data_IF_474769167723
#
_entry.id   IF_474769167723
#
_cell.length_a   1.000
_cell.length_b   1.000
_cell.length_c   1.000
_cell.angle_alpha   90.00
_cell.angle_beta   90.00
_cell.angle_gamma   90.00
#
_symmetry.space_group_name_H-M   'P 1'
#
loop_
_entity.id
_entity.type
_entity.pdbx_description
1 polymer ?
#
# COMPACT_ATOMS: atom_id res chain seq x y z
N UNK A 1 15.45 27.62 -20.94
CA UNK A 1 15.77 28.28 -19.17
C UNK A 1 14.70 30.06 -20.01
N UNK A 2 13.40 30.00 -19.23
CA UNK A 2 12.59 31.03 -19.52
C UNK A 2 13.09 31.87 -18.48
N UNK A 3 13.58 32.93 -18.98
CA UNK A 3 13.82 34.20 -17.50
C UNK A 3 12.04 34.60 -17.36
N UNK A 4 11.41 34.63 -16.23
CA UNK A 4 10.34 35.07 -15.64
C UNK A 4 10.07 36.41 -15.48
N UNK A 5 8.99 37.10 -15.64
CA UNK A 5 9.09 38.31 -15.36
C UNK A 5 8.30 38.63 -14.36
N UNK A 6 8.96 39.56 -13.97
CA UNK A 6 8.76 39.96 -12.68
C UNK A 6 7.91 40.52 -12.07
N UNK A 7 6.50 39.94 -11.87
CA UNK A 7 5.21 40.92 -11.92
C UNK A 7 5.48 41.28 -10.30
N UNK A 8 4.80 43.00 -10.17
CA UNK A 8 4.29 43.93 -9.37
C UNK A 8 3.74 43.33 -7.98
N UNK A 9 3.91 43.84 -6.88
CA UNK A 9 3.71 43.35 -5.49
C UNK A 9 2.28 43.66 -5.34
N UNK A 10 1.52 44.20 -6.18
CA UNK A 10 0.00 43.75 -5.53
C UNK A 10 -0.65 42.44 -6.47
N UNK A 11 0.03 42.41 -7.73
CA UNK A 11 0.13 40.49 -8.37
C UNK A 11 0.27 39.31 -7.51
N UNK A 12 1.34 39.32 -6.83
CA UNK A 12 2.24 38.56 -5.54
C UNK A 12 1.36 38.44 -4.47
N UNK A 13 0.34 39.18 -4.32
CA UNK A 13 -0.53 39.25 -3.01
C UNK A 13 -2.03 38.75 -3.38
N UNK A 14 -2.25 38.90 -4.35
CA UNK A 14 -3.33 38.17 -5.18
C UNK A 14 -3.28 36.67 -5.36
N UNK A 15 -1.90 36.42 -6.00
CA UNK A 15 -1.84 35.35 -6.40
C UNK A 15 -1.06 34.60 -5.74
N UNK A 16 -0.54 34.93 -4.61
CA UNK A 16 0.27 33.94 -3.74
C UNK A 16 1.79 34.54 -4.30
N UNK A 17 2.73 33.41 -3.76
CA UNK A 17 4.28 32.75 -4.58
C UNK A 17 3.89 32.23 -4.87
N UNK A 18 4.18 31.57 -6.27
CA UNK A 18 4.13 30.86 -6.80
C UNK A 18 5.56 29.68 -6.47
N UNK A 19 5.08 28.39 -5.90
CA UNK A 19 5.95 27.90 -5.54
C UNK A 19 6.87 26.78 -6.58
N UNK A 20 7.75 27.65 -6.63
CA UNK A 20 8.72 26.79 -7.86
C UNK A 20 8.76 25.04 -7.74
N UNK A 21 8.18 24.72 -9.33
CA UNK A 21 7.66 23.12 -8.98
C UNK A 21 8.79 22.56 -8.36
N UNK A 22 10.18 23.02 -8.40
CA UNK A 22 10.98 22.02 -7.23
C UNK A 22 10.50 21.74 -5.98
N UNK A 23 10.31 23.25 -5.36
CA UNK A 23 9.54 23.08 -4.26
C UNK A 23 8.61 21.90 -4.48
N UNK A 24 7.98 22.16 -4.30
CA UNK A 24 6.57 21.45 -4.63
C UNK A 24 6.32 19.82 -4.70
N UNK A 25 7.59 19.55 -5.37
CA UNK A 25 7.96 18.00 -5.58
C UNK A 25 8.54 17.59 -5.00
N UNK A 26 9.57 18.61 -3.85
CA UNK A 26 10.13 18.25 -2.87
C UNK A 26 9.16 17.70 -1.87
N UNK A 27 8.47 18.32 -1.52
CA UNK A 27 6.91 18.17 -0.44
C UNK A 27 6.85 16.98 -0.80
N UNK A 28 6.49 16.58 -1.64
CA UNK A 28 5.90 14.88 -1.98
C UNK A 28 6.60 14.03 -1.21
N UNK A 29 5.68 12.58 -0.97
CA UNK A 29 6.53 11.87 -0.08
C UNK A 29 7.24 10.87 -0.60
N UNK A 30 8.07 10.49 -0.48
CA UNK A 30 9.81 9.79 -0.68
C UNK A 30 9.38 8.05 -0.54
N UNK A 31 9.20 8.07 0.71
CA UNK A 31 8.57 6.41 1.30
C UNK A 31 7.00 6.43 1.84
N UNK A 32 7.23 5.35 2.18
CA UNK A 32 5.88 4.69 2.85
C UNK A 32 5.63 5.84 4.12
N UNK A 33 6.74 5.63 4.92
CA UNK A 33 6.93 6.46 6.10
C UNK A 33 6.36 8.12 5.95
N UNK A 34 6.80 8.68 5.02
CA UNK A 34 6.42 10.06 4.28
C UNK A 34 4.85 10.19 4.27
N UNK A 35 4.61 9.30 2.90
CA UNK A 35 3.32 8.90 3.07
C UNK A 35 2.31 9.06 3.70
N UNK A 36 2.27 8.23 5.20
CA UNK A 36 1.68 8.22 6.25
C UNK A 36 1.55 9.19 6.63
N UNK A 37 2.84 10.21 6.84
CA UNK A 37 2.53 11.46 7.65
C UNK A 37 1.86 12.34 6.44
N UNK A 38 1.85 12.70 5.29
CA UNK A 38 1.23 13.18 4.26
C UNK A 38 0.11 13.18 4.37
N UNK A 39 -0.66 11.83 4.58
CA UNK A 39 -2.37 11.45 4.11
C UNK A 39 -2.38 11.68 6.06
N UNK A 40 -1.76 11.72 6.69
CA UNK A 40 -2.30 11.75 7.84
C UNK A 40 -2.18 13.31 8.37
N UNK A 41 -1.44 14.31 8.11
CA UNK A 41 -1.98 15.65 8.35
C UNK A 41 -2.21 16.05 7.29
N UNK A 42 -2.04 16.21 5.90
CA UNK A 42 -2.70 16.83 5.03
C UNK A 42 -3.77 16.31 4.81
N UNK A 43 -4.64 15.31 5.44
CA UNK A 43 -6.10 15.01 5.21
C UNK A 43 -6.51 14.35 6.20
N UNK A 44 -6.69 15.28 7.54
CA UNK A 44 -6.83 14.92 8.74
C UNK A 44 -8.32 15.56 9.04
N UNK A 45 -9.14 16.45 8.02
CA UNK A 45 -10.34 16.32 8.43
C UNK A 45 -10.83 15.42 7.46
N UNK A 46 -10.62 14.49 6.48
CA UNK A 46 -11.09 13.63 5.99
C UNK A 46 -10.90 11.86 6.97
N UNK A 47 -9.70 12.00 7.34
CA UNK A 47 -9.29 10.92 8.36
C UNK A 47 -10.64 10.89 9.48
N UNK A 48 -11.28 12.46 9.98
CA UNK A 48 -12.12 12.46 11.47
C UNK A 48 -12.91 12.18 10.44
N UNK A 49 -13.84 12.75 9.68
CA UNK A 49 -15.47 12.44 8.76
C UNK A 49 -15.38 10.34 8.65
N UNK A 50 -14.34 10.43 8.30
CA UNK A 50 -14.21 8.70 7.82
C UNK A 50 -14.48 8.13 9.15
N UNK A 51 -13.63 8.22 10.35
CA UNK A 51 -13.82 7.63 11.40
C UNK A 51 -15.12 7.92 11.71
N UNK A 52 -16.26 8.74 12.46
CA UNK A 52 -17.05 9.06 12.49
C UNK A 52 -18.26 8.60 11.99
N UNK A 53 -18.01 8.33 10.70
CA UNK A 53 -18.85 7.25 9.88
C UNK A 53 -18.86 5.76 10.39
N UNK A 54 -17.52 5.28 10.67
CA UNK A 54 -17.06 3.93 10.59
C UNK A 54 -18.09 3.89 12.49
N UNK A 55 -17.61 4.94 12.78
CA UNK A 55 -18.10 4.62 14.61
C UNK A 55 -19.38 4.24 14.62
N UNK A 56 -20.19 4.09 13.88
CA UNK A 56 -21.67 4.50 13.71
C UNK A 56 -22.25 2.94 13.56
N UNK A 57 -21.47 2.23 12.66
CA UNK A 57 -21.15 0.84 12.75
C UNK A 57 -20.83 0.21 13.57
N UNK A 58 -19.95 0.70 14.62
CA UNK A 58 -19.29 0.53 15.61
C UNK A 58 -20.08 0.72 17.36
N UNK A 59 -21.13 1.40 17.03
CA UNK A 59 -21.89 1.77 18.18
C UNK A 59 -22.68 0.69 18.79
N UNK A 60 -23.44 -0.40 18.49
CA UNK A 60 -23.62 -1.93 18.80
C UNK A 60 -22.96 -2.52 19.26
N UNK A 61 -21.13 -2.93 18.89
CA UNK A 61 -20.13 -3.46 19.31
C UNK A 61 -19.84 -2.61 20.92
N UNK A 62 -19.44 -1.22 20.85
CA UNK A 62 -19.52 -0.47 22.03
C UNK A 62 -20.42 -0.74 23.11
N UNK A 63 -21.74 -0.84 22.27
CA UNK A 63 -22.90 -0.91 23.45
C UNK A 63 -22.46 -2.01 24.44
N UNK A 64 -22.62 -3.44 23.31
CA UNK A 64 -22.25 -4.96 24.37
C UNK A 64 -20.75 -4.73 25.11
N UNK A 65 -19.81 -4.15 24.28
CA UNK A 65 -18.81 -4.49 25.33
C UNK A 65 -18.97 -3.66 26.81
N UNK A 66 -19.83 -2.34 26.72
CA UNK A 66 -20.12 -1.50 28.00
C UNK A 66 -21.58 -2.65 28.72
N UNK A 67 -22.08 -3.14 27.86
CA UNK A 67 -22.91 -3.56 28.99
C UNK A 67 -22.79 -4.91 29.76
N UNK A 68 -21.47 -5.81 28.58
CA UNK A 68 -21.23 -6.75 29.41
C UNK A 68 -20.11 -6.42 31.02
N UNK A 69 -19.53 -5.27 30.51
CA UNK A 69 -18.68 -4.88 31.87
C UNK A 69 -19.43 -3.93 32.82
N UNK A 70 -20.64 -3.78 32.57
CA UNK A 70 -21.72 -3.03 33.32
C UNK A 70 -22.03 -4.54 33.99
N UNK A 71 -22.36 -5.29 33.67
CA UNK A 71 -23.18 -6.64 33.78
C UNK A 71 -22.31 -7.47 34.99
N UNK A 72 -20.74 -7.53 34.91
CA UNK A 72 -19.69 -8.19 35.49
C UNK A 72 -19.72 -7.40 36.63
N UNK A 73 -19.83 -6.26 36.73
CA UNK A 73 -19.61 -5.29 37.90
C UNK A 73 -20.90 -5.25 38.83
N UNK A 74 -21.96 -5.12 38.31
CA UNK A 74 -23.20 -5.47 39.02
C UNK A 74 -22.98 -7.04 39.78
N UNK A 75 -22.89 -7.90 38.83
CA UNK A 75 -22.98 -9.17 39.20
C UNK A 75 -21.24 -9.68 40.32
N UNK A 76 -20.62 -9.01 40.24
CA UNK A 76 -19.52 -8.95 41.95
C UNK A 76 -20.04 -8.11 42.41
N UNK A 77 -21.12 -7.27 42.68
CA UNK A 77 -21.22 -6.34 43.74
C UNK A 77 -22.87 -7.33 44.32
N UNK A 78 -23.01 -7.76 43.80
CA UNK A 78 -24.61 -8.73 43.88
C UNK A 78 -23.83 -10.10 44.92
N UNK A 79 -22.83 -10.51 44.64
CA UNK A 79 -22.38 -12.09 45.14
C UNK A 79 -21.60 -12.11 46.07
N UNK A 80 -21.61 -12.90 46.98
CA UNK A 80 -21.23 -13.32 48.29
C UNK A 80 -19.53 -13.72 48.37
N UNK A 81 -18.80 -13.37 47.13
CA UNK A 81 -17.21 -13.01 47.03
C UNK A 81 -16.77 -11.53 47.13
N UNK A 82 -17.91 -10.42 46.99
CA UNK A 82 -17.37 -9.11 46.77
C UNK A 82 -17.51 -8.55 48.65
N UNK A 83 -18.32 -9.22 49.28
CA UNK A 83 -18.61 -8.84 50.83
C UNK A 83 -17.49 -9.16 51.85
N UNK A 84 -16.60 -8.09 52.14
CA UNK A 84 -15.80 -8.66 53.01
C UNK A 84 -16.97 -9.05 54.32
N UNK A 85 -16.14 -9.79 54.85
CA UNK A 85 -16.95 -10.47 56.36
C UNK A 85 -17.42 -9.60 57.37
N UNK A 86 -18.44 -9.44 56.86
CA UNK A 86 -19.33 -7.91 57.79
C UNK A 86 -20.98 -7.99 57.47
N UNK A 87 -21.28 -8.33 56.20
CA UNK A 87 -22.66 -8.22 55.62
C UNK A 87 -23.55 -9.30 54.85
N UNK A 88 -24.86 -9.18 56.11
CA UNK A 88 -25.64 -10.51 55.43
C UNK A 88 -25.85 -11.75 55.04
N UNK A 89 -24.60 -12.18 54.24
CA UNK A 89 -24.49 -13.41 53.87
C UNK A 89 -24.18 -14.29 54.76
N UNK A 90 -24.55 -15.39 55.17
CA UNK A 90 -24.22 -16.02 56.02
C UNK A 90 -23.22 -16.98 56.04
N UNK A 91 -22.27 -17.85 56.65
CA UNK A 91 -21.50 -18.67 56.32
C UNK A 91 -21.91 -19.40 54.81
N UNK A 92 -21.15 -19.43 53.85
CA UNK A 92 -21.93 -20.04 52.09
C UNK A 92 -20.85 -21.02 52.33
N UNK A 93 -21.09 -22.72 52.18
CA UNK A 93 -20.15 -23.11 51.75
C UNK A 93 -19.43 -23.14 50.56
N UNK A 94 -18.49 -23.76 50.19
CA UNK A 94 -17.92 -23.73 48.78
C UNK A 94 -18.44 -22.28 47.49
N UNK A 95 -17.56 -21.38 47.70
CA UNK A 95 -17.29 -20.63 47.00
C UNK A 95 -16.11 -20.88 45.57
N UNK A 96 -15.69 -21.77 45.95
CA UNK A 96 -14.67 -21.99 44.59
C UNK A 96 -15.41 -22.00 43.00
N UNK A 97 -14.63 -21.42 41.93
CA UNK A 97 -15.32 -21.37 40.65
C UNK A 97 -16.13 -20.67 40.66
N UNK A 98 -17.37 -19.76 41.85
CA UNK A 98 -17.97 -19.41 41.95
C UNK A 98 -17.81 -17.77 40.63
N UNK A 99 -16.57 -17.13 40.72
CA UNK A 99 -16.40 -16.03 40.14
C UNK A 99 -15.67 -16.35 38.73
N UNK A 100 -15.48 -17.25 38.41
CA UNK A 100 -14.98 -18.39 37.13
C UNK A 100 -16.17 -18.29 36.25
N UNK A 101 -17.72 -19.01 37.10
CA UNK A 101 -18.61 -19.35 36.56
C UNK A 101 -19.58 -18.25 36.20
N UNK A 102 -19.85 -17.18 36.83
CA UNK A 102 -19.92 -16.05 36.67
C UNK A 102 -19.48 -15.20 35.31
N UNK A 103 -18.16 -14.99 35.53
CA UNK A 103 -17.33 -14.95 34.42
C UNK A 103 -17.27 -15.57 32.90
N UNK A 104 -17.58 -16.78 32.67
CA UNK A 104 -17.97 -18.13 32.22
C UNK A 104 -19.42 -17.52 31.09
N UNK A 105 -20.44 -17.70 31.95
CA UNK A 105 -21.65 -17.73 31.27
C UNK A 105 -22.04 -16.19 31.12
N UNK A 106 -21.37 -14.80 31.62
CA UNK A 106 -21.44 -13.91 30.94
C UNK A 106 -20.30 -13.86 29.65
N UNK A 107 -19.56 -14.37 29.74
CA UNK A 107 -18.69 -14.23 27.99
C UNK A 107 -19.47 -15.38 27.47
N UNK A 108 -20.17 -16.56 27.66
CA UNK A 108 -21.29 -17.04 26.67
C UNK A 108 -22.65 -16.40 25.97
N UNK A 109 -23.06 -15.46 26.71
CA UNK A 109 -23.91 -14.44 26.99
C UNK A 109 -23.49 -13.43 25.54
N UNK A 110 -22.89 -12.54 25.92
CA UNK A 110 -22.10 -11.67 25.39
C UNK A 110 -21.55 -11.60 24.41
N UNK A 111 -20.93 -13.04 23.88
CA UNK A 111 -20.24 -13.51 23.20
C UNK A 111 -20.49 -13.27 21.94
N UNK A 112 -22.24 -14.33 22.34
CA UNK A 112 -22.71 -13.75 20.76
C UNK A 112 -23.55 -12.93 20.39
N UNK A 113 -23.32 -11.89 21.13
CA UNK A 113 -23.89 -10.51 20.74
C UNK A 113 -22.85 -9.57 19.98
N UNK A 114 -21.57 -10.03 20.83
CA UNK A 114 -20.38 -9.46 19.90
C UNK A 114 -20.06 -10.38 18.78
N UNK A 115 -20.39 -11.23 18.45
CA UNK A 115 -20.48 -11.47 17.04
C UNK A 115 -21.18 -11.03 15.99
N UNK A 116 -22.84 -10.81 16.39
CA UNK A 116 -23.57 -10.51 15.86
C UNK A 116 -22.99 -8.65 15.86
N UNK A 117 -22.46 -8.00 16.42
CA UNK A 117 -22.17 -6.75 16.43
C UNK A 117 -21.03 -6.35 15.50
N UNK A 118 -19.81 -7.67 15.32
CA UNK A 118 -18.84 -7.63 14.65
C UNK A 118 -19.29 -7.33 13.06
N UNK A 119 -20.28 -8.08 12.86
CA UNK A 119 -21.30 -8.33 11.68
C UNK A 119 -21.63 -6.95 11.13
N UNK A 120 -22.24 -6.33 12.10
CA UNK A 120 -22.57 -4.64 11.94
C UNK A 120 -21.32 -3.96 11.63
N UNK A 121 -20.53 -4.07 12.64
CA UNK A 121 -18.92 -3.27 12.48
C UNK A 121 -18.49 -3.64 10.72
N UNK A 122 -18.50 -4.37 10.58
CA UNK A 122 -18.34 -5.42 8.96
C UNK A 122 -18.45 -4.36 7.85
N UNK A 123 -20.19 -3.73 8.38
CA UNK A 123 -20.25 -2.78 7.22
C UNK A 123 -19.63 -1.08 7.41
N UNK A 124 -19.14 -0.67 8.32
CA UNK A 124 -18.65 0.15 9.02
C UNK A 124 -16.87 0.28 7.98
N UNK A 125 -16.21 -0.93 8.55
CA UNK A 125 -14.85 -1.32 8.28
C UNK A 125 -15.02 -1.45 6.38
N UNK A 126 -16.00 -1.90 5.55
CA UNK A 126 -15.87 -2.44 4.09
C UNK A 126 -15.88 -1.06 3.48
N UNK A 127 -16.57 0.20 3.98
CA UNK A 127 -16.79 1.66 3.30
C UNK A 127 -15.30 1.91 3.62
N UNK A 128 -14.85 2.05 5.15
CA UNK A 128 -13.51 2.17 5.85
C UNK A 128 -12.31 1.66 4.95
N UNK A 129 -12.32 0.99 4.69
CA UNK A 129 -10.75 0.23 4.04
C UNK A 129 -10.90 0.55 2.69
N UNK A 130 -12.23 0.97 1.81
CA UNK A 130 -12.23 1.30 0.48
C UNK A 130 -11.36 2.96 0.17
N UNK A 131 -11.95 3.46 1.35
CA UNK A 131 -11.33 4.69 1.18
C UNK A 131 -9.99 5.15 1.49
N UNK A 132 -9.47 4.71 2.90
CA UNK A 132 -8.26 4.50 2.68
C UNK A 132 -7.10 3.70 2.28
N UNK A 133 -7.60 2.48 1.63
CA UNK A 133 -6.97 2.38 0.42
C UNK A 133 -6.53 3.88 -0.56
N UNK A 134 -7.66 4.07 -1.30
CA UNK A 134 -7.30 5.03 -2.02
C UNK A 134 -7.07 6.14 -1.75
N UNK A 135 -6.97 6.67 -0.61
CA UNK A 135 -5.79 7.55 0.01
C UNK A 135 -4.59 7.20 0.13
N UNK A 136 -4.39 6.13 0.41
CA UNK A 136 -2.60 5.50 0.49
C UNK A 136 -2.31 5.26 -1.05
N UNK A 137 -3.06 5.21 -1.94
CA UNK A 137 -2.93 5.32 -3.95
C UNK A 137 -3.02 6.64 -4.01
N UNK A 138 -2.89 7.81 -3.39
CA UNK A 138 -2.88 9.07 -3.30
C UNK A 138 -4.17 9.85 -3.98
N UNK A 139 -5.17 9.20 -4.42
CA UNK A 139 -5.92 9.19 -5.57
C UNK A 139 -6.84 10.64 -4.59
N UNK A 140 -8.08 11.33 -5.51
CA UNK A 140 -8.77 12.00 -5.23
C UNK A 140 -9.69 10.98 -4.27
N UNK A 141 -10.44 11.63 -3.46
CA UNK A 141 -11.26 10.75 -2.79
C UNK A 141 -12.25 11.41 -1.98
N UNK A 142 -13.76 11.38 -2.52
CA UNK A 142 -15.23 12.08 -1.73
C UNK A 142 -15.83 10.95 -0.49
N UNK A 143 -15.29 11.93 0.60
CA UNK A 143 -15.61 10.51 1.65
C UNK A 143 -17.00 9.61 1.48
N UNK A 144 -18.22 10.89 1.09
CA UNK A 144 -19.26 10.07 1.45
C UNK A 144 -19.48 8.94 0.05
N UNK A 145 -19.44 9.52 -0.44
CA UNK A 145 -19.79 8.31 -1.77
C UNK A 145 -18.76 7.44 -2.17
N UNK A 146 -17.24 7.66 -1.40
CA UNK A 146 -16.46 6.62 -1.65
C UNK A 146 -16.57 5.16 -0.37
N UNK A 147 -17.10 5.94 0.56
CA UNK A 147 -17.58 5.09 1.34
C UNK A 147 -18.35 4.21 1.52
N UNK A 148 -19.78 4.47 0.79
CA UNK A 148 -20.90 3.91 0.36
C UNK A 148 -20.86 2.60 -0.84
N UNK A 149 -19.57 3.34 -1.86
CA UNK A 149 -19.28 2.52 -2.79
C UNK A 149 -18.25 1.23 -2.30
N UNK A 150 -17.35 1.42 -1.35
CA UNK A 150 -16.52 0.38 -0.80
C UNK A 150 -17.81 -0.68 -0.40
N UNK A 151 -18.60 0.39 0.75
CA UNK A 151 -19.25 -1.02 1.27
C UNK A 151 -19.33 -1.70 0.21
N UNK A 152 -20.36 -1.55 -1.19
CA UNK A 152 -20.84 -2.71 -1.93
C UNK A 152 -19.98 -3.21 -2.61
N UNK A 153 -18.57 -2.79 -2.75
CA UNK A 153 -17.56 -3.55 -3.59
C UNK A 153 -17.08 -4.95 -2.43
N UNK A 154 -15.94 -4.49 -1.05
CA UNK A 154 -16.24 -5.26 -0.22
C UNK A 154 -16.84 -6.10 0.72
N UNK A 155 -17.83 -5.84 0.59
CA UNK A 155 -18.83 -6.14 2.06
C UNK A 155 -18.83 -7.75 2.20
N UNK A 156 -18.97 -8.44 1.09
CA UNK A 156 -18.71 -9.86 1.28
C UNK A 156 -17.50 -10.47 1.82
N UNK A 157 -16.15 -9.68 1.73
CA UNK A 157 -15.16 -10.49 2.29
C UNK A 157 -14.99 -9.80 3.22
N UNK A 158 -14.88 -8.87 3.44
CA UNK A 158 -15.35 -7.83 4.99
C UNK A 158 -15.56 -8.47 6.24
N UNK A 159 -16.87 -8.68 5.61
CA UNK A 159 -18.28 -9.49 6.72
C UNK A 159 -17.73 -11.01 6.92
N UNK A 160 -16.78 -11.77 6.07
CA UNK A 160 -16.44 -13.30 5.66
C UNK A 160 -15.16 -13.04 6.94
N UNK A 161 -14.37 -12.01 6.88
CA UNK A 161 -13.12 -11.96 7.49
C UNK A 161 -13.48 -11.60 8.54
N UNK A 162 -14.28 -10.82 9.06
CA UNK A 162 -14.64 -10.32 10.21
C UNK A 162 -15.76 -11.07 11.61
N UNK A 163 -16.61 -12.03 10.42
CA UNK A 163 -17.02 -13.30 11.62
C UNK A 163 -16.09 -13.95 11.64
N UNK A 164 -15.20 -14.75 10.64
CA UNK A 164 -14.59 -15.37 11.33
C UNK A 164 -13.40 -15.07 12.11
N UNK A 165 -12.78 -13.93 12.26
CA UNK A 165 -12.41 -13.35 13.43
C UNK A 165 -13.10 -13.69 15.09
N UNK A 166 -14.42 -13.04 14.44
CA UNK A 166 -15.35 -12.68 15.78
C UNK A 166 -15.25 -14.20 15.97
N UNK A 167 -15.76 -15.26 15.83
CA UNK A 167 -16.34 -16.52 15.95
C UNK A 167 -14.55 -17.54 16.45
N UNK A 168 -14.08 -16.88 15.95
CA UNK A 168 -12.33 -17.41 16.64
C UNK A 168 -12.15 -16.77 18.27
N UNK A 169 -12.41 -15.69 17.62
CA UNK A 169 -12.21 -15.01 19.37
C UNK A 169 -12.47 -15.21 20.57
N UNK A 170 -14.28 -15.95 20.08
CA UNK A 170 -15.08 -15.92 20.52
C UNK A 170 -14.92 -17.45 21.69
N UNK A 171 -14.56 -18.70 20.62
CA UNK A 171 -14.03 -19.74 21.13
C UNK A 171 -12.95 -19.58 21.59
N UNK A 172 -11.82 -19.30 21.52
CA UNK A 172 -10.54 -18.99 22.60
C UNK A 172 -10.76 -17.99 23.81
N UNK A 173 -11.37 -17.22 23.66
CA UNK A 173 -12.18 -16.63 24.83
C UNK A 173 -12.71 -17.67 25.78
N UNK A 174 -13.54 -18.25 25.04
CA UNK A 174 -14.71 -19.69 26.19
C UNK A 174 -13.55 -20.49 26.70
N UNK A 175 -12.69 -21.18 25.62
CA UNK A 175 -11.60 -22.01 25.95
C UNK A 175 -10.56 -21.32 27.25
N UNK A 176 -9.90 -20.19 27.27
CA UNK A 176 -9.52 -19.91 28.56
C UNK A 176 -10.88 -19.97 29.70
N UNK A 177 -11.95 -18.87 29.34
CA UNK A 177 -12.99 -18.94 30.50
C UNK A 177 -12.97 -20.52 31.28
N UNK A 178 -13.06 -21.52 30.67
CA UNK A 178 -13.32 -23.01 30.49
C UNK A 178 -12.36 -23.70 31.24
N UNK A 179 -11.24 -23.40 31.35
CA UNK A 179 -9.91 -23.73 32.12
C UNK A 179 -9.47 -23.07 33.19
N UNK A 180 -9.86 -21.40 33.27
CA UNK A 180 -10.26 -20.82 34.47
C UNK A 180 -10.95 -21.32 35.22
N UNK A 181 -12.16 -21.60 34.86
CA UNK A 181 -13.06 -22.82 35.90
C UNK A 181 -12.78 -23.76 36.14
N UNK A 182 -12.24 -24.70 35.63
CA UNK A 182 -11.75 -26.06 35.92
C UNK A 182 -10.63 -25.53 36.84
N UNK A 183 -9.90 -25.06 36.99
CA UNK A 183 -8.85 -25.00 37.44
C UNK A 183 -9.05 -24.38 39.01
N UNK A 184 -10.19 -23.22 39.19
CA UNK A 184 -10.75 -22.72 40.27
C UNK A 184 -11.48 -24.23 41.51
N UNK A 185 -12.11 -24.91 40.53
CA UNK A 185 -13.27 -26.18 41.50
C UNK A 185 -11.95 -27.48 41.26
N UNK A 186 -10.58 -27.18 41.31
CA UNK A 186 -9.65 -28.77 40.84
C UNK A 186 -10.44 -29.79 39.82
N UNK A 187 -11.22 -29.35 39.11
CA UNK A 187 -11.59 -30.18 37.91
C UNK A 187 -10.64 -30.49 36.91
N UNK A 188 -9.82 -31.31 36.78
CA UNK A 188 -8.92 -31.89 36.02
C UNK A 188 -7.29 -31.50 35.85
N UNK A 189 -6.63 -31.54 34.86
CA UNK A 189 -5.39 -31.70 35.22
C UNK A 189 -4.85 -30.39 34.72
N UNK A 190 -4.18 -29.68 35.81
CA UNK A 190 -4.15 -28.44 35.96
C UNK A 190 -2.87 -28.01 34.65
N UNK A 191 -1.99 -28.57 34.44
CA UNK A 191 -0.73 -28.77 33.69
C UNK A 191 -1.42 -28.64 32.21
N UNK A 192 -2.31 -29.42 31.74
CA UNK A 192 -3.10 -29.14 30.65
C UNK A 192 -4.02 -27.77 30.29
N UNK A 193 -4.58 -27.82 31.22
CA UNK A 193 -5.51 -26.38 31.30
C UNK A 193 -4.74 -24.90 31.25
N UNK A 194 -3.20 -25.20 32.03
CA UNK A 194 -2.90 -23.94 31.72
C UNK A 194 -2.31 -23.90 30.00
N UNK A 195 -1.23 -25.19 29.79
CA UNK A 195 -1.07 -25.54 28.47
C UNK A 195 -2.17 -24.81 27.14
N UNK A 196 -3.47 -25.42 27.37
CA UNK A 196 -4.51 -24.59 26.82
C UNK A 196 -4.58 -22.94 26.59
N UNK A 197 -4.33 -22.48 27.90
CA UNK A 197 -4.64 -20.88 27.49
C UNK A 197 -3.18 -20.33 27.16
N UNK A 198 -2.36 -20.75 27.29
CA UNK A 198 -1.01 -20.20 26.54
C UNK A 198 -1.16 -20.61 24.84
N UNK A 199 -1.59 -21.50 24.89
CA UNK A 199 -2.17 -21.95 23.32
C UNK A 199 -3.11 -20.84 22.57
N UNK A 200 -3.99 -20.77 23.41
CA UNK A 200 -5.27 -20.00 23.24
C UNK A 200 -4.63 -18.52 23.03
N UNK A 201 -4.45 -17.93 24.23
CA UNK A 201 -3.63 -16.09 23.90
C UNK A 201 -2.71 -16.55 22.69
N UNK A 202 -2.06 -17.31 22.22
CA UNK A 202 -1.25 -17.21 21.21
C UNK A 202 -1.50 -17.38 19.94
N UNK A 203 -2.90 -18.65 19.98
CA UNK A 203 -3.70 -18.50 18.43
C UNK A 203 -4.60 -16.97 18.31
N UNK A 204 -5.28 -16.32 19.71
CA UNK A 204 -5.61 -15.28 19.94
C UNK A 204 -4.69 -14.06 18.58
N UNK A 205 -3.40 -13.69 19.04
CA UNK A 205 -2.06 -13.10 18.31
C UNK A 205 -2.29 -13.34 17.33
N UNK A 206 -2.30 -14.70 16.62
CA UNK A 206 -1.96 -15.17 15.50
C UNK A 206 -3.25 -14.44 14.40
N UNK A 207 -4.44 -15.03 15.01
CA UNK A 207 -5.55 -15.24 14.40
C UNK A 207 -6.14 -13.41 14.22
N UNK A 208 -6.01 -12.27 14.84
CA UNK A 208 -5.47 -10.79 14.99
C UNK A 208 -5.06 -11.22 13.61
N UNK A 209 -3.99 -10.93 13.65
CA UNK A 209 -2.82 -10.67 12.81
C UNK A 209 -3.23 -11.35 11.17
N UNK A 210 -4.15 -12.51 10.65
CA UNK A 210 -4.20 -13.51 9.76
C UNK A 210 -5.72 -11.89 10.03
N UNK A 211 -6.34 -11.51 10.62
CA UNK A 211 -7.96 -11.26 10.34
C UNK A 211 -7.33 -9.45 9.57
N UNK A 212 -6.34 -9.02 10.04
CA UNK A 212 -5.83 -7.80 9.90
C UNK A 212 -5.05 -8.00 7.66
N UNK A 213 -4.60 -9.07 7.95
CA UNK A 213 -4.22 -9.68 6.66
C UNK A 213 -4.95 -9.56 5.64
N UNK A 214 -6.05 -10.31 5.97
CA UNK A 214 -7.45 -10.77 5.40
C UNK A 214 -8.39 -9.59 4.71
N UNK A 215 -8.49 -8.11 5.70
CA UNK A 215 -8.54 -6.95 5.85
C UNK A 215 -8.33 -6.24 4.19
N UNK A 216 -6.56 -6.43 4.54
CA UNK A 216 -5.94 -5.49 3.57
C UNK A 216 -6.12 -6.44 2.03
N UNK A 217 -5.52 -7.90 2.01
CA UNK A 217 -5.88 -8.16 0.74
C UNK A 217 -7.40 -8.68 0.44
N UNK A 218 -8.48 -8.57 1.19
CA UNK A 218 -9.85 -8.63 0.36
C UNK A 218 -10.45 -6.97 -0.37
N UNK A 219 -9.35 -5.99 0.58
CA UNK A 219 -9.76 -4.73 0.46
C UNK A 219 -9.67 -5.12 -1.20
N UNK A 220 -8.07 -5.55 -1.47
CA UNK A 220 -7.08 -4.83 -3.04
C UNK A 220 -7.37 -5.90 -3.94
N UNK A 221 -7.46 -7.56 -3.44
CA UNK A 221 -7.70 -8.48 -4.52
C UNK A 221 -8.33 -9.35 -4.55
N UNK A 222 -8.91 -9.77 -5.43
CA UNK A 222 -10.38 -10.36 -5.66
C UNK A 222 -10.38 -12.00 -5.31
N UNK A 223 -10.19 -12.06 -3.96
CA UNK A 223 -9.62 -13.77 -3.76
C UNK A 223 -11.39 -14.14 -3.12
N UNK A 224 -10.91 -15.47 -3.27
CA UNK A 224 -11.79 -16.50 -2.50
C UNK A 224 -11.67 -16.89 -1.07
N UNK A 225 -12.72 -16.56 -0.20
CA UNK A 225 -12.45 -16.90 0.84
C UNK A 225 -11.92 -17.67 1.49
N UNK A 226 -11.34 -19.39 1.23
CA UNK A 226 -10.19 -19.96 1.49
C UNK A 226 -8.33 -19.77 1.17
N UNK A 227 -8.68 -18.89 0.14
CA UNK A 227 -7.73 -18.63 -0.68
C UNK A 227 -6.90 -17.52 0.49
N UNK A 228 -7.98 -16.55 0.59
CA UNK A 228 -7.88 -15.34 1.29
C UNK A 228 -6.87 -15.27 2.99
N UNK A 229 -7.69 -16.86 3.49
CA UNK A 229 -7.40 -17.38 4.90
C UNK A 229 -6.24 -17.67 4.85
N UNK A 230 -5.65 -18.37 3.55
CA UNK A 230 -4.61 -19.57 3.22
C UNK A 230 -3.13 -18.38 3.10
N UNK A 231 -3.27 -17.53 2.39
CA UNK A 231 -2.20 -16.35 1.94
C UNK A 231 -2.23 -15.33 3.47
N UNK A 232 -3.56 -15.06 3.68
CA UNK A 232 -3.15 -14.26 4.97
C UNK A 232 -2.47 -14.88 6.81
N UNK A 233 -2.79 -16.45 6.81
CA UNK A 233 -2.19 -17.19 7.43
C UNK A 233 -0.31 -17.37 7.01
N UNK A 234 -0.08 -17.31 5.56
CA UNK A 234 1.19 -16.93 5.45
C UNK A 234 2.07 -15.72 5.93
N UNK A 235 1.28 -14.72 4.98
CA UNK A 235 1.64 -13.20 5.74
C UNK A 235 2.08 -13.18 7.13
N UNK A 236 1.20 -13.50 8.05
CA UNK A 236 1.01 -13.48 9.50
C UNK A 236 2.57 -13.88 9.87
N UNK A 237 2.77 -15.13 9.41
CA UNK A 237 3.90 -15.59 9.47
C UNK A 237 5.44 -15.42 8.94
N UNK A 238 5.49 -15.24 7.52
CA UNK A 238 6.47 -14.75 6.27
C UNK A 238 6.98 -13.38 6.89
N UNK A 239 5.85 -12.53 7.84
CA UNK A 239 6.65 -10.90 8.28
C UNK A 239 6.33 -10.44 9.90
N UNK A 240 6.80 -12.01 10.40
CA UNK A 240 6.57 -11.70 11.75
C UNK A 240 6.58 -10.62 12.71
N UNK A 241 8.01 -10.34 12.22
CA UNK A 241 8.72 -9.30 13.11
C UNK A 241 7.77 -7.40 12.54
N UNK A 242 8.13 -7.68 11.30
CA UNK A 242 7.19 -6.45 10.96
C UNK A 242 5.54 -6.34 11.57
N UNK A 243 5.11 -7.17 11.40
CA UNK A 243 3.87 -7.30 11.64
C UNK A 243 3.58 -7.33 13.20
N UNK A 244 4.20 -7.48 14.12
CA UNK A 244 4.27 -7.11 15.83
C UNK A 244 4.94 -5.80 15.75
N UNK A 245 6.05 -5.09 14.83
CA UNK A 245 6.03 -3.66 14.92
C UNK A 245 4.98 -2.83 14.60
N UNK A 246 4.21 -3.19 13.44
CA UNK A 246 3.01 -2.34 13.15
C UNK A 246 2.36 -2.55 14.04
N UNK A 247 1.61 -3.78 14.41
CA UNK A 247 0.61 -3.95 15.39
C UNK A 247 0.85 -2.99 16.84
N UNK A 248 1.81 -3.24 16.89
CA UNK A 248 2.44 -2.24 18.43
C UNK A 248 2.02 -0.33 17.80
N UNK A 249 1.97 0.04 16.78
CA UNK A 249 1.89 1.30 16.20
C UNK A 249 0.29 1.08 15.95
N UNK A 250 -0.22 0.25 15.50
CA UNK A 250 -1.54 0.64 14.80
C UNK A 250 -2.11 0.56 16.14
N UNK A 251 -1.68 -0.16 17.43
CA UNK A 251 -2.78 -0.27 18.69
C UNK A 251 -2.62 1.14 19.83
N UNK A 252 -1.85 1.78 19.51
CA UNK A 252 -1.31 3.12 20.42
C UNK A 252 -2.82 3.45 21.02
N UNK A 253 -3.95 3.49 20.07
CA UNK A 253 -5.26 4.10 20.83
C UNK A 253 -5.91 3.24 21.84
N UNK A 254 -5.54 1.94 21.58
CA UNK A 254 -6.50 0.45 22.24
C UNK A 254 -5.09 0.82 23.55
N UNK A 255 -4.28 0.52 23.41
CA UNK A 255 -3.37 0.45 24.35
C UNK A 255 -3.27 2.16 25.60
N UNK A 256 -3.80 3.13 25.30
CA UNK A 256 -4.29 4.61 25.91
C UNK A 256 -5.47 4.17 26.85
N UNK A 257 -6.67 3.25 26.26
CA UNK A 257 -7.39 2.51 26.66
C UNK A 257 -7.11 1.60 27.98
N UNK A 258 -5.93 1.13 27.82
CA UNK A 258 -5.91 0.27 28.80
C UNK A 258 -5.23 0.65 30.17
N UNK A 259 -4.59 1.51 29.82
CA UNK A 259 -3.78 1.97 30.79
C UNK A 259 -4.28 2.72 31.96
N UNK A 260 -5.97 3.25 31.88
CA UNK A 260 -6.64 3.97 32.83
C UNK A 260 -6.50 5.11 33.18
N UNK A 261 -7.42 6.18 33.61
CA UNK A 261 -7.05 7.39 34.29
C UNK A 261 -7.12 8.43 33.44
N UNK A 262 -6.05 9.48 33.56
CA UNK A 262 -5.58 10.35 31.99
C UNK A 262 -5.73 9.66 30.95
N UNK A 263 -5.14 8.14 30.72
CA UNK A 263 -4.52 7.70 29.57
C UNK A 263 -5.90 7.30 28.86
N UNK A 264 -6.71 7.30 29.76
CA UNK A 264 -8.00 6.63 28.96
C UNK A 264 -8.58 7.24 28.22
N UNK A 265 -8.76 8.75 28.80
CA UNK A 265 -9.78 9.77 28.72
C UNK A 265 -9.10 9.81 26.90
N UNK A 266 -7.65 10.33 27.13
CA UNK A 266 -6.83 10.63 26.00
C UNK A 266 -7.54 9.30 24.53
N UNK A 267 -7.49 8.43 25.02
CA UNK A 267 -7.51 7.04 24.36
C UNK A 267 -9.11 7.23 23.34
N UNK A 268 -10.35 7.50 24.71
CA UNK A 268 -11.53 7.59 24.05
C UNK A 268 -11.78 8.89 22.73
N UNK A 269 -11.17 10.03 23.57
CA UNK A 269 -11.13 11.04 22.49
C UNK A 269 -10.33 10.77 21.35
N UNK A 270 -9.13 9.86 21.03
CA UNK A 270 -8.16 9.41 19.74
C UNK A 270 -9.59 9.02 19.09
N UNK A 271 -9.77 7.65 20.18
CA UNK A 271 -10.97 6.77 19.27
C UNK A 271 -12.03 7.35 18.56
N UNK A 272 -12.88 8.39 19.20
CA UNK A 272 -14.00 8.82 18.43
C UNK A 272 -13.21 10.15 17.25
N UNK A 273 -12.30 10.60 17.94
CA UNK A 273 -11.72 11.59 16.00
C UNK A 273 -11.48 10.31 15.68
N UNK A 274 -10.15 10.01 15.53
CA UNK A 274 -9.76 9.14 14.58
C UNK A 274 -8.83 7.80 14.37
N UNK A 275 -9.24 7.58 15.77
CA UNK A 275 -8.84 6.24 15.80
C UNK A 275 -8.83 4.66 15.32
N UNK A 276 -9.82 5.02 14.87
CA UNK A 276 -10.18 3.42 13.85
C UNK A 276 -9.88 3.78 12.10
N UNK A 277 -9.86 5.12 11.70
CA UNK A 277 -9.25 5.34 10.63
C UNK A 277 -7.89 5.72 10.68
N UNK A 278 -7.08 5.91 11.67
CA UNK A 278 -5.27 5.56 12.12
C UNK A 278 -5.49 4.63 12.34
N UNK A 279 -5.77 3.45 12.88
CA UNK A 279 -5.37 1.77 13.00
C UNK A 279 -5.66 1.55 11.28
N UNK A 280 -6.30 1.65 10.31
CA UNK A 280 -6.59 1.60 9.11
C UNK A 280 -5.52 1.67 8.36
N UNK A 281 -5.41 3.23 8.55
CA UNK A 281 -4.03 4.05 7.66
C UNK A 281 -2.80 3.67 8.32
N UNK A 282 -2.33 3.14 9.44
CA UNK A 282 -1.30 2.68 9.69
C UNK A 282 -0.88 0.95 8.75
N UNK A 283 -2.43 0.23 9.23
CA UNK A 283 -1.83 -1.34 8.73
C UNK A 283 -2.12 -1.22 7.14
N UNK A 284 -3.14 -0.55 6.37
CA UNK A 284 -3.09 -0.46 4.67
C UNK A 284 -1.76 0.22 4.39
N UNK A 285 -1.15 1.19 4.46
CA UNK A 285 0.25 1.51 4.37
C UNK A 285 1.71 0.96 4.33
N UNK A 286 1.29 0.11 5.49
CA UNK A 286 2.44 -0.76 5.84
C UNK A 286 1.57 -2.21 4.78
N UNK A 287 0.33 -2.51 4.82
CA UNK A 287 0.17 -4.02 3.81
C UNK A 287 0.64 -3.21 2.28
N UNK A 288 0.51 -2.23 1.83
CA UNK A 288 0.86 -1.53 0.54
C UNK A 288 2.50 -1.82 0.18
N UNK A 289 2.80 -1.58 1.16
CA UNK A 289 4.85 -2.23 1.20
C UNK A 289 4.80 -3.50 0.69
N UNK A 290 3.89 -4.18 1.63
CA UNK A 290 4.44 -5.76 1.61
C UNK A 290 4.13 -6.21 0.21
N UNK A 291 2.49 -6.15 -0.20
CA UNK A 291 2.09 -5.83 -1.53
C UNK A 291 2.82 -5.30 -2.75
N UNK A 292 3.88 -4.43 -2.59
CA UNK A 292 4.59 -3.76 -3.70
C UNK A 292 5.68 -4.30 -3.97
N UNK A 293 6.09 -5.28 -2.57
CA UNK A 293 7.29 -6.04 -2.74
C UNK A 293 7.15 -7.56 -2.84
N UNK A 294 6.09 -7.96 -2.72
CA UNK A 294 6.13 -9.67 -2.68
C UNK A 294 5.03 -9.77 -4.12
N UNK A 295 3.95 -8.99 -4.43
CA UNK A 295 3.04 -9.26 -5.34
C UNK A 295 3.44 -8.52 -6.67
N UNK A 296 3.17 -7.01 -6.51
CA UNK A 296 2.91 -6.48 -7.90
C UNK A 296 4.52 -6.16 -8.20
N UNK A 297 5.93 -6.41 -8.15
CA UNK A 297 7.12 -6.20 -8.34
C UNK A 297 6.83 -7.82 -9.06
N UNK A 298 6.53 -8.76 -8.77
CA UNK A 298 5.95 -10.34 -9.93
C UNK A 298 5.09 -10.02 -10.90
N UNK A 299 4.57 -9.04 -11.08
CA UNK A 299 3.36 -9.38 -11.49
C UNK A 299 3.36 -8.30 -12.84
N UNK A 300 3.18 -8.92 -14.40
CA UNK A 300 3.42 -8.26 -15.46
C UNK A 300 2.40 -6.92 -15.45
N UNK A 301 3.02 -5.73 -15.53
CA UNK A 301 2.28 -4.28 -15.60
C UNK A 301 1.87 -4.43 -14.40
N UNK A 302 2.58 -4.52 -12.93
CA UNK A 302 1.82 -3.91 -11.54
C UNK A 302 2.47 -3.02 -11.30
N UNK A 303 1.80 -1.97 -10.80
CA UNK A 303 1.91 -0.63 -10.60
C UNK A 303 2.35 -0.85 -8.84
N UNK A 304 3.92 -0.49 -8.75
CA UNK A 304 4.48 -0.50 -7.86
C UNK A 304 4.79 0.62 -7.26
N UNK A 305 5.00 0.83 -5.92
CA UNK A 305 5.19 2.04 -5.31
C UNK A 305 4.12 3.23 -5.43
N UNK A 306 3.11 2.78 -5.72
CA UNK A 306 1.70 4.29 -6.02
C UNK A 306 1.69 5.15 -4.61
N UNK A 307 1.48 6.29 -5.18
CA UNK A 307 1.71 7.38 -4.18
C UNK A 307 3.22 8.24 -3.64
N UNK A 308 4.37 7.34 -4.31
CA UNK A 308 5.61 7.65 -3.69
C UNK A 308 6.17 8.05 -4.35
N UNK A 309 6.69 9.20 -4.31
CA UNK A 309 7.36 10.46 -5.61
C UNK A 309 8.92 9.91 -5.66
N UNK A 310 9.67 10.14 -6.56
CA UNK A 310 11.01 9.75 -6.37
C UNK A 310 11.63 11.40 -6.12
N UNK A 311 12.67 11.30 -5.03
CA UNK A 311 12.95 12.76 -4.77
C UNK A 311 13.71 13.01 -5.90
N UNK A 312 13.15 14.33 -6.67
CA UNK A 312 14.50 15.34 -7.05
C UNK A 312 15.55 15.62 -6.20
N UNK A 313 16.79 15.09 -6.63
CA UNK A 313 17.57 15.80 -5.49
C UNK A 313 17.80 17.27 -5.67
N UNK A 314 18.45 18.32 -5.02
CA UNK A 314 19.00 19.33 -5.09
C UNK A 314 19.78 19.28 -6.35
N UNK A 315 19.19 19.75 -7.18
CA UNK A 315 20.00 19.19 -8.28
C UNK A 315 19.16 18.05 -9.65
N UNK A 316 17.92 18.58 -10.14
CA UNK A 316 17.78 18.13 -11.79
C UNK A 316 17.81 16.72 -11.95
N UNK A 317 18.40 15.78 -11.43
CA UNK A 317 18.25 14.67 -11.86
C UNK A 317 17.06 13.98 -11.88
N UNK A 318 16.44 13.16 -13.23
CA UNK A 318 15.27 13.01 -13.53
C UNK A 318 15.25 11.80 -13.00
N UNK A 319 14.06 11.27 -12.98
CA UNK A 319 13.92 10.10 -12.38
C UNK A 319 14.57 8.03 -12.81
N UNK A 320 14.83 7.41 -12.58
CA UNK A 320 15.62 6.86 -13.28
C UNK A 320 14.99 5.62 -14.66
N UNK A 321 13.90 5.95 -14.57
CA UNK A 321 13.21 5.67 -15.29
C UNK A 321 13.19 6.70 -16.50
N UNK A 322 13.27 7.26 -16.60
CA UNK A 322 13.26 8.84 -17.12
C UNK A 322 14.64 9.30 -17.42
N UNK A 323 16.05 8.40 -16.55
CA UNK A 323 17.14 8.19 -17.40
C UNK A 323 17.61 7.28 -18.20
N UNK A 324 16.99 5.91 -18.06
CA UNK A 324 17.01 4.68 -18.49
C UNK A 324 16.07 5.09 -20.04
N UNK A 325 14.89 5.93 -20.28
CA UNK A 325 14.41 5.99 -21.12
C UNK A 325 15.35 7.56 -22.35
N UNK A 326 16.12 8.29 -21.29
CA UNK A 326 16.99 9.50 -22.10
C UNK A 326 18.42 8.43 -22.27
N UNK A 327 18.40 7.80 -21.56
CA UNK A 327 20.20 6.84 -22.22
C UNK A 327 19.15 5.55 -23.47
N UNK A 328 18.04 5.13 -23.57
CA UNK A 328 17.42 4.47 -24.54
C UNK A 328 17.51 5.63 -25.55
N UNK A 329 17.18 6.87 -25.39
CA UNK A 329 17.03 7.83 -26.30
C UNK A 329 18.62 8.52 -26.82
N UNK A 330 19.32 8.53 -26.04
CA UNK A 330 20.58 8.74 -26.29
C UNK A 330 21.31 7.59 -26.96
N UNK A 331 21.18 6.07 -26.84
CA UNK A 331 21.25 5.09 -27.15
C UNK A 331 20.94 5.19 -29.25
N UNK A 332 19.90 5.69 -29.49
CA UNK A 332 19.18 5.55 -30.93
C UNK A 332 19.07 6.46 -31.51
N UNK A 333 20.11 6.36 -32.42
CA UNK A 333 20.31 7.33 -33.45
C UNK A 333 19.35 8.30 -33.76
N UNK A 334 19.08 9.48 -33.65
CA UNK A 334 18.03 10.11 -34.74
C UNK A 334 18.00 10.79 -35.38
N UNK A 335 16.94 10.04 -36.82
CA UNK A 335 17.56 10.45 -37.73
C UNK A 335 17.82 12.04 -38.24
N UNK A 336 16.70 13.06 -37.43
CA UNK A 336 16.83 14.26 -36.96
C UNK A 336 17.77 14.78 -37.01
N UNK A 337 18.74 14.42 -36.47
CA UNK A 337 19.65 15.13 -35.48
C UNK A 337 21.36 14.12 -36.48
N UNK A 338 21.11 13.73 -37.16
CA UNK A 338 22.19 12.82 -37.91
C UNK A 338 22.33 13.39 -39.32
N UNK A 339 20.90 14.21 -39.94
CA UNK A 339 21.15 14.76 -41.18
C UNK A 339 20.85 16.60 -41.09
N UNK A 340 21.89 17.33 -41.79
CA UNK A 340 20.95 18.46 -42.24
C UNK A 340 19.64 18.61 -42.51
N UNK A 341 18.96 19.88 -41.74
CA UNK A 341 17.63 20.02 -42.51
C UNK A 341 17.65 21.51 -42.50
N UNK A 342 16.56 21.56 -44.16
CA UNK A 342 16.80 23.07 -44.08
C UNK A 342 15.64 23.50 -43.37
N UNK A 343 16.01 24.89 -42.90
CA UNK A 343 15.25 25.83 -42.03
C UNK A 343 13.96 26.41 -43.02
N UNK A 344 12.58 26.33 -42.23
CA UNK A 344 11.60 26.81 -42.92
C UNK A 344 11.74 28.12 -43.20
N UNK A 345 12.57 28.63 -43.88
CA UNK A 345 12.46 30.33 -43.87
C UNK A 345 12.70 30.50 -45.71
N UNK A 346 12.18 29.44 -46.38
CA UNK A 346 11.86 29.50 -47.71
C UNK A 346 10.85 29.98 -48.32
N UNK A 347 10.50 30.37 -49.48
CA UNK A 347 9.20 30.78 -49.73
C UNK A 347 8.55 29.56 -50.78
N UNK A 348 9.44 27.90 -50.85
CA UNK A 348 8.72 26.32 -51.53
C UNK A 348 7.45 26.20 -50.36
N UNK A 349 6.80 26.73 -51.26
CA UNK A 349 5.13 25.97 -50.47
C UNK A 349 4.67 25.27 -51.43
N UNK A 350 3.75 24.08 -50.80
CA UNK A 350 3.13 22.54 -51.23
C UNK A 350 2.18 23.01 -52.52
N UNK A 351 1.89 23.41 -53.41
CA UNK A 351 0.57 23.44 -54.31
C UNK A 351 -0.80 22.67 -53.53
N UNK A 352 -1.70 23.72 -53.10
CA UNK A 352 -2.48 23.07 -52.34
C UNK A 352 -3.76 22.96 -53.25
N UNK A 353 -4.67 21.53 -53.79
CA UNK A 353 -5.43 21.16 -54.41
C UNK A 353 -6.54 22.14 -54.02
N UNK A 354 -7.43 22.64 -54.93
CA UNK A 354 -8.88 23.12 -54.85
C UNK A 354 -10.18 22.43 -54.88
N UNK A 355 -11.06 22.40 -54.29
CA UNK A 355 -12.03 21.82 -53.97
C UNK A 355 -12.44 20.69 -55.36
N UNK A 356 -12.32 21.27 -56.41
CA UNK A 356 -12.20 20.64 -57.89
C UNK A 356 -11.09 20.82 -58.63
N UNK A 357 -10.28 19.71 -58.06
CA UNK A 357 -9.28 19.29 -58.84
C UNK A 357 -8.83 18.89 -60.38
N UNK A 358 -8.16 19.03 -61.26
CA UNK A 358 -8.27 18.04 -62.57
C UNK A 358 -6.81 17.45 -62.24
N UNK A 359 -6.57 16.74 -64.02
CA UNK A 359 -5.27 15.98 -64.32
C UNK A 359 -3.89 16.96 -63.65
N UNK A 360 -4.00 18.24 -64.20
CA UNK A 360 -3.21 18.93 -64.38
C UNK A 360 -3.03 19.64 -62.75
N UNK A 361 -3.63 19.95 -62.18
CA UNK A 361 -3.14 20.17 -60.51
C UNK A 361 -2.78 19.35 -59.57
N UNK A 362 -3.03 17.73 -60.16
CA UNK A 362 -2.23 16.56 -59.87
C UNK A 362 -0.91 16.63 -60.24
N UNK A 363 -0.80 17.00 -61.44
CA UNK A 363 0.73 17.29 -61.86
C UNK A 363 1.47 18.40 -61.33
N UNK A 364 0.94 19.60 -61.26
CA UNK A 364 1.36 20.45 -60.34
C UNK A 364 1.25 20.25 -58.71
N UNK A 365 0.64 19.36 -58.04
CA UNK A 365 0.74 18.91 -56.88
C UNK A 365 2.30 18.04 -56.60
N UNK A 366 2.85 17.63 -57.46
CA UNK A 366 3.50 16.19 -58.00
C UNK A 366 5.03 16.98 -57.94
N UNK A 367 5.00 17.72 -59.15
CA UNK A 367 5.65 18.72 -59.61
C UNK A 367 6.32 20.02 -57.80
N UNK A 368 5.35 20.30 -57.37
CA UNK A 368 5.77 20.85 -56.08
C UNK A 368 6.51 20.10 -54.97
N UNK A 369 6.02 18.54 -54.83
CA UNK A 369 6.49 17.91 -53.81
C UNK A 369 7.75 17.26 -54.36
N UNK A 370 8.22 17.20 -55.57
CA UNK A 370 9.71 16.71 -56.28
C UNK A 370 10.48 18.38 -55.96
N UNK A 371 9.71 19.15 -55.94
CA UNK A 371 11.06 20.12 -56.23
C UNK A 371 11.21 20.25 -54.80
N UNK A 372 10.65 20.28 -54.04
CA UNK A 372 10.67 20.16 -52.07
C UNK A 372 11.57 19.17 -51.61
N UNK A 373 11.12 17.96 -52.49
CA UNK A 373 12.40 17.04 -51.87
C UNK A 373 13.55 17.25 -52.15
N UNK A 374 13.50 17.41 -54.18
CA UNK A 374 15.02 17.68 -53.92
C UNK A 374 16.37 18.73 -53.82
N UNK A 375 14.83 19.88 -53.36
CA UNK A 375 15.66 20.95 -52.60
C UNK A 375 16.38 20.58 -50.68
N UNK A 376 15.37 19.69 -50.92
CA UNK A 376 15.83 19.29 -49.49
C UNK A 376 17.03 18.33 -49.66
N UNK A 377 16.80 17.27 -50.26
CA UNK A 377 18.56 16.58 -50.77
C UNK A 377 19.79 17.05 -51.35
N UNK A 378 19.41 18.63 -51.64
CA UNK A 378 20.70 19.69 -52.11
C UNK A 378 21.52 20.11 -50.80
N UNK A 379 20.46 20.40 -50.21
CA UNK A 379 20.63 20.97 -49.10
C UNK A 379 21.53 19.87 -48.09
N UNK A 380 20.92 19.15 -47.98
CA UNK A 380 21.25 17.89 -47.54
C UNK A 380 22.94 17.54 -47.71
N UNK A 381 22.85 17.57 -48.85
CA UNK A 381 24.39 17.45 -49.75
C UNK A 381 25.29 18.36 -49.85
N UNK A 382 25.11 19.67 -49.16
CA UNK A 382 25.76 20.72 -49.09
C UNK A 382 26.24 20.84 -48.11
N UNK A 383 25.65 20.39 -46.99
CA UNK A 383 25.86 20.64 -45.24
C UNK A 383 25.82 19.19 -44.95
N UNK A 384 26.50 17.97 -45.30
CA UNK A 384 26.91 16.58 -45.07
C UNK A 384 28.19 16.63 -44.28
N UNK A 385 28.72 17.58 -44.75
CA UNK A 385 30.24 17.71 -44.07
C UNK A 385 30.47 19.26 -42.75
N UNK A 386 29.05 19.54 -42.68
CA UNK A 386 29.51 20.46 -41.45
C UNK A 386 29.78 19.62 -40.01
N UNK A 387 30.61 20.36 -39.43
CA UNK A 387 31.30 19.98 -38.15
C UNK A 387 30.25 19.08 -36.90
N UNK A 388 28.97 19.75 -36.68
CA UNK A 388 28.33 19.22 -35.88
C UNK A 388 27.67 18.18 -36.13
N UNK A 389 27.00 18.12 -37.87
CA UNK A 389 26.54 16.29 -38.39
C UNK A 389 28.01 15.29 -38.28
N UNK A 390 28.93 15.46 -38.62
CA UNK A 390 29.82 14.64 -38.59
C UNK A 390 30.70 14.39 -37.42
N UNK A 391 30.62 15.42 -36.41
CA UNK A 391 30.68 15.20 -35.15
C UNK A 391 29.64 14.18 -34.49
N UNK A 392 28.38 14.60 -34.33
CA UNK A 392 27.24 13.96 -34.08
C UNK A 392 27.37 12.44 -34.56
N UNK A 393 27.87 11.88 -35.64
CA UNK A 393 27.61 11.13 -36.58
C UNK A 393 28.98 9.85 -35.97
N UNK A 394 29.95 10.57 -36.18
CA UNK A 394 31.20 9.80 -35.41
C UNK A 394 31.48 9.32 -34.18
N UNK A 395 30.90 9.81 -33.02
CA UNK A 395 30.05 9.67 -31.97
C UNK A 395 29.11 8.66 -32.03
N UNK A 396 28.65 8.14 -32.87
CA UNK A 396 27.79 6.98 -32.44
C UNK A 396 28.31 5.31 -33.30
N UNK A 397 29.18 6.04 -35.26
CA UNK A 397 30.32 5.52 -35.35
C UNK A 397 31.22 4.34 -34.29
N UNK A 398 31.71 5.22 -33.29
CA UNK A 398 32.70 4.89 -32.72
C UNK A 398 31.91 4.23 -31.27
N UNK A 399 31.00 4.60 -30.69
CA UNK A 399 29.95 3.49 -30.01
C UNK A 399 29.72 1.52 -30.22
N UNK A 400 29.54 2.18 -31.81
CA UNK A 400 29.13 0.93 -32.39
C UNK A 400 30.12 0.31 -32.75
N UNK A 401 31.67 0.52 -33.36
CA UNK A 401 32.72 -0.22 -33.20
C UNK A 401 32.99 -0.10 -31.78
N UNK A 402 32.66 0.06 -30.54
CA UNK A 402 33.35 -0.37 -29.41
C UNK A 402 32.47 -1.38 -28.75
N UNK A 403 30.75 -1.26 -29.83
CA UNK A 403 30.38 -2.46 -28.60
C UNK A 403 30.51 -3.43 -29.82
N UNK A 404 30.51 -3.46 -30.94
CA UNK A 404 30.95 -5.04 -31.72
C UNK A 404 32.30 -5.28 -31.80
N UNK A 405 33.43 -4.46 -30.86
CA UNK A 405 34.67 -5.02 -30.59
C UNK A 405 34.28 -5.76 -29.32
N UNK A 406 33.48 -5.22 -28.18
CA UNK A 406 33.22 -5.87 -27.05
C UNK A 406 31.99 -7.24 -26.91
N UNK A 407 31.52 -7.23 -28.28
CA UNK A 407 31.23 -8.67 -28.79
C UNK A 407 31.55 -9.79 -29.31
N UNK A 408 32.92 -9.20 -30.22
CA UNK A 408 34.09 -10.10 -30.58
C UNK A 408 34.83 -10.79 -29.34
N UNK A 409 35.27 -9.57 -28.54
CA UNK A 409 36.05 -10.30 -27.05
C UNK A 409 35.21 -10.60 -26.50
N UNK A 410 33.78 -11.08 -26.52
CA UNK A 410 33.31 -11.95 -26.22
C UNK A 410 32.83 -13.29 -26.33
N UNK A 411 32.90 -12.82 -27.49
CA UNK A 411 32.66 -14.64 -28.62
C UNK A 411 34.31 -15.34 -28.47
N UNK A 412 35.44 -14.39 -28.46
CA UNK A 412 36.50 -14.94 -28.44
C UNK A 412 37.16 -15.67 -27.04
N UNK A 413 36.40 -15.21 -25.98
CA UNK A 413 36.37 -15.72 -24.81
C UNK A 413 35.71 -16.86 -24.34
N UNK A 414 34.46 -17.20 -24.85
CA UNK A 414 33.51 -18.17 -25.31
C UNK A 414 34.40 -19.16 -26.13
N UNK A 415 34.83 -18.90 -27.18
CA UNK A 415 35.87 -19.92 -27.91
C UNK A 415 37.15 -20.69 -27.14
N UNK A 416 37.86 -19.55 -26.47
CA UNK A 416 38.89 -20.30 -25.38
C UNK A 416 38.88 -20.74 -24.29
N UNK A 417 37.20 -21.03 -23.67
CA UNK A 417 36.57 -21.87 -23.01
C UNK A 417 36.15 -23.19 -23.14
N UNK A 418 36.13 -23.30 -24.35
CA UNK A 418 35.54 -24.57 -25.53
C UNK A 418 36.84 -25.05 -25.22
N UNK A 419 38.00 -24.68 -26.06
CA UNK A 419 39.42 -25.46 -26.24
C UNK A 419 39.82 -25.99 -24.45
N UNK A 420 39.63 -24.92 -23.81
CA UNK A 420 40.29 -25.69 -22.71
C UNK A 420 39.51 -26.73 -21.92
N UNK A 421 37.96 -27.11 -22.06
CA UNK A 421 37.14 -28.49 -21.84
C UNK A 421 37.89 -29.20 -22.42
N UNK A 422 38.44 -29.49 -23.54
CA UNK A 422 38.64 -30.77 -24.75
C UNK A 422 40.21 -31.13 -23.61
N UNK A 423 41.17 -30.52 -23.23
CA UNK A 423 42.08 -30.43 -22.88
C UNK A 423 42.82 -31.54 -21.60
N UNK A 424 41.33 -32.31 -21.09
CA UNK A 424 41.99 -32.61 -19.69
C UNK A 424 40.80 -34.01 -19.55
N UNK A 425 41.09 -35.24 -20.74
CA UNK A 425 41.17 -36.45 -20.42
C UNK A 425 42.49 -36.92 -19.44
N UNK A 426 41.93 -38.14 -18.14
CA UNK A 426 42.51 -38.69 -17.53
C UNK A 426 44.15 -38.98 -18.08
N UNK A 427 45.05 -38.83 -17.41
CA UNK A 427 46.58 -39.34 -17.40
C UNK A 427 45.99 -40.84 -15.97
N UNK A 428 46.15 -41.82 -16.08
CA UNK A 428 46.18 -42.58 -15.74
C UNK A 428 47.77 -42.85 -14.29
N UNK A 429 48.03 -43.17 -13.53
CA UNK A 429 49.01 -43.41 -12.55
C UNK A 429 48.18 -45.18 -12.33
N UNK A 430 49.56 -45.76 -12.93
CA UNK A 430 49.84 -47.51 -12.15
C UNK A 430 50.44 -47.75 -10.86
N UNK A 431 49.26 -48.07 -9.84
CA UNK A 431 49.65 -49.28 -9.11
C UNK A 431 48.81 -49.53 -8.58
#
# INVERSE_FOLDING_TARGET
MATGEKKGFIARMLEGKERDDAYARSTLPSNRWGLFWDIFKGRFSKLVILNLLMLIFFIPLILVIVFRSLYIQVQSGLMPFASGMGGGFGAIPNLAGLQENVAMSTNLMFGLFIIVACVIAAVGLSGGIYVIRNMVWTEGIFIANDFWRGIKINFVIVMQSTLFYAVMLFLFTMSISWANYLLSVDGGVAFLLVTSQVLSYIAIGVVTVMYLWMLSMGGNYKLKFFQLLKNSFLMTFGLIFQNIFFIALMAIPLILLLLGSFFMMIGIVIMILFGISFMLLVWFDYSQWAFDKFFESKREGGKVNRGIYAKAGKGGAESKAVQEYNAALASTKSELASRPIKPITDNLKVYELPDAFSREDLKKLRESKTAIAEDSERYENEHKNDKKYVEYNAMFEQQEAEAKAAEEAEKGKKSKKSKDKLGTGPKGEGK
#
